data_IF_193173179270
#
_entry.id   IF_193173179270
#
_cell.length_a   1.000
_cell.length_b   1.000
_cell.length_c   1.000
_cell.angle_alpha   90.00
_cell.angle_beta   90.00
_cell.angle_gamma   90.00
#
_symmetry.space_group_name_H-M   'P 1'
#
loop_
_entity.id
_entity.type
_entity.pdbx_description
1 polymer ?
#
# COMPACT_ATOMS: atom_id res chain seq x y z
N UNK A 1 12.72 -28.48 62.04
CA UNK A 1 11.88 -27.64 61.67
C UNK A 1 12.61 -26.12 61.69
N UNK A 2 12.83 -26.59 60.42
CA UNK A 2 12.48 -25.75 59.13
C UNK A 2 11.88 -24.65 59.01
N UNK A 3 12.85 -23.33 59.07
CA UNK A 3 12.87 -22.22 58.30
C UNK A 3 13.75 -22.18 57.30
N UNK A 4 12.74 -22.26 56.47
CA UNK A 4 13.06 -22.42 54.77
C UNK A 4 13.45 -21.05 54.70
N UNK A 5 14.81 -20.70 53.72
CA UNK A 5 14.61 -19.37 52.89
C UNK A 5 14.16 -19.10 52.18
N UNK A 6 13.50 -17.95 52.45
CA UNK A 6 12.67 -17.20 51.45
C UNK A 6 13.34 -15.80 50.23
N UNK A 7 14.33 -16.94 49.74
CA UNK A 7 14.68 -15.47 48.74
C UNK A 7 14.00 -15.39 47.70
N UNK A 8 12.64 -14.60 47.76
CA UNK A 8 11.88 -14.91 46.64
C UNK A 8 12.67 -13.44 45.76
N UNK A 9 13.13 -14.13 44.62
CA UNK A 9 13.57 -13.54 43.56
C UNK A 9 12.40 -12.55 42.97
N UNK A 10 12.16 -11.47 43.70
CA UNK A 10 11.13 -10.30 43.15
C UNK A 10 11.85 -9.53 42.09
N UNK A 11 13.44 -9.44 41.80
CA UNK A 11 13.55 -8.72 40.63
C UNK A 11 13.29 -9.47 38.91
N UNK A 12 13.00 -10.80 39.01
CA UNK A 12 12.65 -11.61 38.10
C UNK A 12 11.00 -10.90 37.14
N UNK A 13 10.18 -11.30 38.72
CA UNK A 13 8.71 -10.89 37.96
C UNK A 13 8.66 -9.59 37.91
N UNK A 14 9.13 -8.32 38.45
CA UNK A 14 9.10 -6.92 37.89
C UNK A 14 9.40 -7.03 36.63
N UNK A 15 10.65 -7.86 36.06
CA UNK A 15 11.06 -7.35 34.84
C UNK A 15 10.40 -8.22 33.86
N UNK A 16 9.89 -9.55 33.76
CA UNK A 16 8.92 -9.88 33.13
C UNK A 16 7.72 -9.31 32.88
N UNK A 17 6.66 -8.35 34.13
CA UNK A 17 5.99 -7.85 33.88
C UNK A 17 6.35 -6.67 32.97
N UNK A 18 7.35 -6.12 32.98
CA UNK A 18 8.24 -4.79 32.83
C UNK A 18 8.27 -4.92 31.01
N UNK A 19 8.50 -6.12 30.93
CA UNK A 19 9.08 -6.48 29.39
C UNK A 19 7.84 -6.75 28.64
N UNK A 20 6.33 -7.56 29.45
CA UNK A 20 5.60 -7.89 29.11
C UNK A 20 4.44 -6.53 28.90
N UNK A 21 4.52 -5.73 29.35
CA UNK A 21 4.06 -4.13 29.28
C UNK A 21 4.64 -3.26 28.55
N UNK A 22 6.09 -3.40 28.08
CA UNK A 22 6.52 -3.15 27.03
C UNK A 22 6.56 -3.52 25.56
N UNK A 23 5.80 -4.95 25.44
CA UNK A 23 5.56 -5.45 24.29
C UNK A 23 3.79 -5.35 24.16
N UNK A 24 2.91 -4.61 25.17
CA UNK A 24 1.69 -4.38 24.39
C UNK A 24 1.98 -3.43 24.08
N UNK A 25 2.87 -1.98 24.77
CA UNK A 25 2.82 -0.84 24.53
C UNK A 25 3.84 -0.39 25.14
N UNK A 26 5.01 -0.15 23.70
CA UNK A 26 6.81 0.22 24.37
C UNK A 26 6.27 1.89 24.72
N UNK A 27 7.81 2.23 25.05
CA UNK A 27 7.40 3.71 25.53
C UNK A 27 7.78 4.34 25.04
N UNK A 28 8.05 4.20 23.61
CA UNK A 28 8.12 5.17 22.66
C UNK A 28 6.92 5.10 21.35
N UNK A 29 6.46 4.58 21.71
CA UNK A 29 4.61 4.67 21.02
C UNK A 29 4.08 5.41 21.56
N UNK A 30 4.10 6.56 22.20
CA UNK A 30 3.35 7.91 23.22
C UNK A 30 4.43 9.09 22.61
N UNK A 31 3.94 9.31 21.72
CA UNK A 31 4.30 11.38 21.47
C UNK A 31 3.66 11.83 19.81
N UNK A 32 2.64 10.50 19.15
CA UNK A 32 1.68 10.70 18.06
C UNK A 32 1.05 9.60 17.89
N UNK A 33 -0.59 10.14 17.94
CA UNK A 33 -1.19 8.73 17.73
C UNK A 33 -0.96 8.31 16.11
N UNK A 34 -0.29 7.18 15.95
CA UNK A 34 -0.39 6.65 14.91
C UNK A 34 -1.71 6.02 14.40
N UNK A 35 -2.01 6.58 12.94
CA UNK A 35 -3.31 5.91 12.11
C UNK A 35 -3.40 4.37 12.07
N UNK A 36 -2.75 3.72 12.77
CA UNK A 36 -3.04 1.86 13.31
C UNK A 36 -3.63 1.10 14.12
N UNK A 37 -4.26 2.13 15.07
CA UNK A 37 -5.71 1.70 15.59
C UNK A 37 -6.69 2.55 15.89
N UNK A 38 -7.46 2.00 14.99
CA UNK A 38 -8.36 2.33 14.93
C UNK A 38 -9.02 2.95 16.35
N UNK A 39 -9.80 4.43 15.75
CA UNK A 39 -10.09 5.39 16.65
C UNK A 39 -11.50 5.06 16.37
N UNK A 40 -12.22 5.32 18.08
CA UNK A 40 -13.67 5.44 18.12
C UNK A 40 -14.52 6.13 17.31
N UNK A 41 -15.04 6.67 16.01
CA UNK A 41 -16.28 7.35 15.53
C UNK A 41 -17.16 7.85 16.36
N UNK A 42 -17.10 8.40 17.62
CA UNK A 42 -18.36 8.78 18.60
C UNK A 42 -18.93 10.12 17.89
N UNK A 43 -18.29 11.15 17.14
CA UNK A 43 -19.27 12.46 17.25
C UNK A 43 -19.32 12.62 15.82
N UNK A 44 -20.99 12.38 15.01
CA UNK A 44 -20.89 13.46 13.68
C UNK A 44 -20.67 14.34 13.52
N UNK A 45 -20.10 14.88 12.30
CA UNK A 45 -19.82 16.51 12.25
C UNK A 45 -18.77 17.37 12.80
N UNK A 46 -17.90 16.93 13.64
CA UNK A 46 -16.50 18.17 13.90
C UNK A 46 -15.91 18.18 12.33
N UNK A 47 -16.24 17.86 11.68
CA UNK A 47 -14.95 17.62 10.55
C UNK A 47 -16.43 18.00 9.48
N UNK A 48 -17.18 18.57 9.11
CA UNK A 48 -18.79 18.72 7.99
C UNK A 48 -17.88 19.13 6.73
N UNK A 49 -17.41 20.97 7.16
CA UNK A 49 -16.13 21.60 5.95
C UNK A 49 -15.47 20.79 5.08
N UNK A 50 -14.54 20.04 5.92
CA UNK A 50 -13.10 18.76 5.72
C UNK A 50 -14.17 17.52 4.74
N UNK A 51 -14.80 17.19 5.82
CA UNK A 51 -15.40 15.98 4.55
C UNK A 51 -16.34 16.28 3.64
N UNK A 52 -17.09 17.48 3.17
CA UNK A 52 -17.61 17.61 2.24
C UNK A 52 -16.02 17.89 0.93
N UNK A 53 -15.25 18.43 1.52
CA UNK A 53 -14.42 19.30 0.77
C UNK A 53 -13.91 17.78 0.10
N UNK A 54 -13.26 16.79 0.82
CA UNK A 54 -12.73 15.78 0.22
C UNK A 54 -13.93 14.78 -0.66
N UNK A 55 -14.62 14.49 -0.30
CA UNK A 55 -15.58 14.01 -0.56
C UNK A 55 -16.65 14.82 -2.18
N UNK A 56 -15.93 15.63 -2.52
CA UNK A 56 -15.98 16.24 -3.57
C UNK A 56 -14.86 16.14 -4.32
N UNK A 57 -13.40 16.32 -3.79
CA UNK A 57 -12.76 16.02 -4.62
C UNK A 57 -12.34 14.48 -4.68
N UNK A 58 -12.51 13.56 -4.00
CA UNK A 58 -13.15 12.25 -4.25
C UNK A 58 -13.90 12.24 -5.41
N UNK A 59 -15.35 12.33 -6.05
CA UNK A 59 -15.75 12.73 -6.94
C UNK A 59 -15.32 12.92 -8.20
N UNK A 60 -14.95 14.41 -8.06
CA UNK A 60 -14.24 15.09 -8.92
C UNK A 60 -12.56 14.12 -9.71
N UNK A 61 -12.18 13.67 -8.80
CA UNK A 61 -10.89 12.85 -9.66
C UNK A 61 -11.41 11.53 -10.34
N UNK A 62 -12.45 10.93 -9.73
CA UNK A 62 -13.41 9.63 -10.47
C UNK A 62 -14.11 9.75 -12.05
N UNK A 63 -14.37 11.06 -11.56
CA UNK A 63 -14.72 11.99 -12.84
C UNK A 63 -14.42 12.12 -13.68
N UNK A 64 -13.48 12.95 -14.14
CA UNK A 64 -12.15 13.07 -14.90
C UNK A 64 -10.73 12.58 -14.79
N UNK A 65 -10.20 11.60 -13.86
CA UNK A 65 -9.38 10.81 -13.67
C UNK A 65 -7.93 12.14 -13.23
N UNK A 66 -8.58 13.36 -12.84
CA UNK A 66 -7.07 14.23 -12.61
C UNK A 66 -7.06 14.31 -10.94
N UNK A 67 -5.54 13.93 -11.05
CA UNK A 67 -5.10 14.30 -9.07
C UNK A 67 -5.72 15.39 -8.62
N UNK A 68 -6.23 15.24 -7.25
CA UNK A 68 -6.41 16.55 -6.73
C UNK A 68 -5.61 16.44 -5.09
N UNK A 69 -5.15 17.69 -5.07
CA UNK A 69 -4.63 17.92 -3.56
C UNK A 69 -5.49 18.83 -2.90
N UNK A 70 -6.09 18.05 -1.75
CA UNK A 70 -6.83 19.01 -0.35
C UNK A 70 -6.41 18.99 0.85
N UNK A 71 -5.44 20.29 1.13
CA UNK A 71 -5.08 20.38 2.24
C UNK A 71 -5.46 20.68 3.50
N UNK A 72 -5.70 19.36 4.69
CA UNK A 72 -6.67 19.29 5.57
C UNK A 72 -5.71 20.49 6.81
N UNK A 73 -5.95 21.44 6.99
CA UNK A 73 -5.54 22.30 7.82
C UNK A 73 -5.98 22.67 9.25
N UNK A 74 -5.44 22.37 10.27
CA UNK A 74 -6.13 22.34 12.12
C UNK A 74 -5.29 22.65 12.98
N UNK A 75 -5.50 23.01 14.09
CA UNK A 75 -4.65 22.74 15.55
C UNK A 75 -4.95 20.89 15.79
N UNK A 76 -3.66 21.23 16.55
CA UNK A 76 -3.21 19.73 17.70
C UNK A 76 -4.90 19.28 18.24
N UNK A 77 -5.20 18.38 18.02
CA UNK A 77 -6.33 17.73 19.18
C UNK A 77 -7.70 18.43 18.69
N UNK A 78 -7.74 18.81 16.99
CA UNK A 78 -9.07 19.17 16.12
C UNK A 78 -9.44 17.85 15.48
N UNK A 79 -9.59 16.66 15.96
CA UNK A 79 -9.68 15.50 15.35
C UNK A 79 -8.73 14.98 13.48
N UNK A 80 -7.86 15.13 12.99
CA UNK A 80 -7.08 15.46 11.86
C UNK A 80 -6.85 13.86 11.72
N UNK A 81 -6.52 13.05 12.73
CA UNK A 81 -6.22 11.59 12.54
C UNK A 81 -7.96 10.91 12.58
N UNK A 82 -8.57 11.62 13.57
CA UNK A 82 -10.34 10.93 13.32
C UNK A 82 -10.58 11.02 12.04
N UNK A 83 -10.14 12.52 11.38
CA UNK A 83 -10.73 12.16 9.66
C UNK A 83 -10.29 11.00 8.85
N UNK A 84 -9.21 10.47 9.08
CA UNK A 84 -8.77 9.39 8.85
C UNK A 84 -9.83 8.11 8.82
N UNK A 85 -9.84 7.86 9.99
CA UNK A 85 -10.83 6.86 10.37
C UNK A 85 -12.21 6.96 9.59
N UNK A 86 -13.19 8.14 9.75
CA UNK A 86 -13.97 8.18 8.96
C UNK A 86 -14.06 8.03 8.00
N UNK A 87 -13.22 8.58 6.74
CA UNK A 87 -12.51 8.03 5.34
C UNK A 87 -12.31 6.56 5.04
N UNK A 88 -11.85 6.04 6.85
CA UNK A 88 -11.67 4.59 6.07
C UNK A 88 -12.89 3.80 6.34
N UNK A 89 -13.94 4.18 7.08
CA UNK A 89 -15.19 3.91 7.00
C UNK A 89 -16.43 4.06 6.10
N UNK A 90 -16.05 5.30 5.49
CA UNK A 90 -16.92 5.79 4.30
C UNK A 90 -16.61 4.81 3.34
N UNK A 91 -15.04 4.45 3.02
CA UNK A 91 -14.54 3.24 1.93
C UNK A 91 -15.37 1.97 2.34
N UNK A 92 -15.57 1.53 3.43
CA UNK A 92 -15.92 0.56 3.60
C UNK A 92 -17.52 0.32 3.78
N UNK A 93 -18.55 1.32 3.71
CA UNK A 93 -19.85 1.53 3.27
C UNK A 93 -20.12 1.99 1.82
N UNK A 94 -18.67 2.50 1.38
CA UNK A 94 -18.99 2.83 0.17
C UNK A 94 -19.47 4.01 -0.38
N UNK A 95 -20.00 4.88 0.88
CA UNK A 95 -21.02 6.21 0.56
C UNK A 95 -20.21 7.20 -0.36
N UNK A 96 -18.82 7.14 -0.57
CA UNK A 96 -18.66 8.31 -2.26
C UNK A 96 -17.90 7.36 -2.96
N UNK A 97 -18.54 6.31 -3.35
CA UNK A 97 -18.11 5.38 -4.47
C UNK A 97 -16.73 4.23 -3.90
N UNK A 98 -15.99 3.67 -5.30
CA UNK A 98 -14.89 2.95 -4.97
C UNK A 98 -13.81 3.69 -4.54
N UNK A 99 -13.18 3.78 -3.22
CA UNK A 99 -11.90 4.44 -3.16
C UNK A 99 -10.95 3.24 -2.40
N UNK A 100 -9.59 4.02 -1.62
CA UNK A 100 -9.02 3.21 -0.95
C UNK A 100 -8.41 4.64 -0.49
N UNK A 101 -8.40 4.49 1.38
CA UNK A 101 -7.60 5.54 1.95
C UNK A 101 -6.48 4.99 2.14
N UNK A 102 -5.76 5.69 2.37
CA UNK A 102 -3.97 5.11 2.53
C UNK A 102 -3.10 5.89 3.86
N UNK A 103 -3.16 5.61 4.84
CA UNK A 103 -2.13 6.20 5.59
C UNK A 103 -0.99 6.26 5.44
N UNK A 104 -0.34 7.54 4.84
CA UNK A 104 0.90 7.78 4.85
C UNK A 104 1.73 8.41 6.01
N UNK A 105 2.27 7.78 7.15
CA UNK A 105 2.63 8.52 7.82
C UNK A 105 4.46 9.72 7.10
N UNK A 106 4.96 10.25 8.45
CA UNK A 106 5.90 10.98 7.73
C UNK A 106 7.01 10.36 7.58
N UNK A 107 7.66 10.04 6.70
CA UNK A 107 8.82 8.90 6.33
C UNK A 107 10.45 9.39 7.54
N UNK A 108 10.55 7.99 7.91
CA UNK A 108 11.83 8.27 9.02
C UNK A 108 12.97 8.85 8.54
N UNK A 109 13.24 8.85 7.15
CA UNK A 109 14.48 9.59 6.97
C UNK A 109 13.81 10.01 4.71
N UNK A 110 14.11 11.68 5.10
CA UNK A 110 13.59 12.13 3.52
C UNK A 110 14.03 11.25 2.52
N UNK A 111 14.48 10.36 2.02
CA UNK A 111 15.45 9.72 1.12
C UNK A 111 14.16 8.77 0.92
N UNK A 112 13.90 8.17 -1.13
CA UNK A 112 13.36 7.46 -1.26
C UNK A 112 11.72 7.62 -0.85
N UNK A 113 11.20 8.89 -0.79
CA UNK A 113 9.63 9.39 -0.66
C UNK A 113 8.22 8.61 -1.86
N UNK A 114 9.01 8.55 -2.78
CA UNK A 114 8.31 7.63 -3.81
C UNK A 114 7.96 5.86 -3.27
N UNK A 115 8.95 5.11 -2.69
CA UNK A 115 8.66 3.71 -1.84
C UNK A 115 8.20 3.65 -0.56
N UNK A 116 8.27 4.95 0.07
CA UNK A 116 7.36 5.26 1.21
C UNK A 116 6.26 5.29 0.87
N UNK A 117 5.66 5.92 -0.18
CA UNK A 117 4.09 5.82 -0.81
C UNK A 117 3.68 4.64 -1.28
N UNK A 118 4.83 3.74 -2.09
CA UNK A 118 4.39 2.95 -2.79
C UNK A 118 4.03 1.75 -1.38
N UNK A 119 5.21 1.38 -0.61
CA UNK A 119 5.19 0.27 0.79
C UNK A 119 3.62 0.66 1.39
N UNK A 120 3.18 1.68 1.88
CA UNK A 120 2.41 2.20 2.77
C UNK A 120 0.85 2.11 1.23
N UNK A 121 0.87 1.89 -0.06
CA UNK A 121 -0.63 1.99 -0.38
C UNK A 121 -0.60 0.01 -0.81
N UNK A 122 0.83 -0.77 -0.48
CA UNK A 122 0.73 -2.40 -1.22
C UNK A 122 0.58 -2.30 0.49
N UNK A 123 1.05 -2.31 1.30
CA UNK A 123 0.50 -2.58 2.95
C UNK A 123 -1.07 -2.36 2.87
N UNK A 124 -1.49 -1.71 2.84
CA UNK A 124 -3.16 -1.33 2.43
C UNK A 124 -4.12 -2.00 1.89
N UNK A 125 -3.71 -1.93 0.19
CA UNK A 125 -4.40 -2.87 -0.80
C UNK A 125 -4.18 -4.09 -0.87
N UNK A 126 -3.06 -4.50 -0.32
CA UNK A 126 -2.64 -5.77 -0.64
C UNK A 126 -2.33 -6.38 -1.96
N UNK A 127 -2.66 -7.69 -2.07
CA UNK A 127 -2.26 -8.45 -3.84
C UNK A 127 -3.27 -8.15 -4.66
N UNK A 128 -4.33 -7.52 -4.20
CA UNK A 128 -5.58 -7.20 -5.02
C UNK A 128 -5.44 -5.99 -5.92
N UNK A 129 -4.06 -4.64 -5.51
CA UNK A 129 -3.62 -3.95 -6.22
C UNK A 129 -3.01 -4.35 -7.62
N UNK A 130 -1.99 -5.62 -7.53
CA UNK A 130 -1.60 -6.13 -8.64
C UNK A 130 -2.77 -6.67 -9.59
N UNK A 131 -3.46 -7.48 -8.97
CA UNK A 131 -4.32 -8.39 -9.75
C UNK A 131 -5.14 -7.29 -10.50
N UNK A 132 -5.54 -5.50 -9.60
CA UNK A 132 -6.55 -4.52 -10.21
C UNK A 132 -5.86 -3.95 -12.06
N UNK A 133 -4.46 -3.68 -11.39
CA UNK A 133 -3.19 -3.16 -12.26
C UNK A 133 -3.45 -4.16 -13.66
N UNK A 134 -2.69 -5.54 -13.43
CA UNK A 134 -3.05 -6.29 -14.24
C UNK A 134 -3.96 -6.56 -15.52
N UNK A 135 -5.02 -6.32 -14.78
CA UNK A 135 -6.71 -7.05 -15.37
C UNK A 135 -6.90 -5.89 -16.30
N UNK A 136 -6.41 -3.95 -15.97
CA UNK A 136 -6.66 -3.50 -16.69
C UNK A 136 -5.83 -3.41 -17.98
N UNK A 137 -4.60 -3.89 -17.84
CA UNK A 137 -3.30 -3.98 -18.63
C UNK A 137 -3.87 -4.86 -19.97
N UNK A 138 -4.28 -6.10 -19.20
CA UNK A 138 -5.05 -6.97 -20.21
C UNK A 138 -6.05 -6.48 -20.79
N UNK A 139 -7.25 -5.76 -20.08
CA UNK A 139 -8.61 -5.81 -20.95
C UNK A 139 -7.94 -4.20 -21.59
N UNK A 140 -7.25 -3.29 -21.68
CA UNK A 140 -6.87 -2.98 -22.71
C UNK A 140 -5.99 -2.69 -23.99
N UNK A 141 -5.09 -4.03 -23.65
CA UNK A 141 -4.09 -4.43 -24.71
C UNK A 141 -4.43 -6.04 -24.95
N UNK A 142 -4.72 -6.77 -24.34
CA UNK A 142 -4.80 -8.03 -24.47
C UNK A 142 -6.19 -8.48 -25.41
N UNK A 143 -6.23 -9.17 -26.08
CA UNK A 143 -6.30 -9.78 -27.61
C UNK A 143 -7.09 -11.55 -27.01
N UNK A 144 -8.01 -11.72 -27.04
CA UNK A 144 -8.76 -13.12 -26.04
C UNK A 144 -8.20 -14.20 -28.04
N UNK A 145 -6.72 -14.81 -28.14
CA UNK A 145 -6.44 -15.47 -29.07
C UNK A 145 -6.87 -17.09 -28.61
N UNK A 146 -7.73 -17.65 -29.66
CA UNK A 146 -8.16 -19.43 -29.25
C UNK A 146 -9.80 -20.12 -28.99
N UNK A 147 -9.63 -21.09 -29.73
CA UNK A 147 -10.61 -21.66 -30.22
C UNK A 147 -11.08 -22.65 -28.80
N UNK A 148 -10.14 -23.32 -27.86
CA UNK A 148 -10.24 -23.80 -27.04
C UNK A 148 -10.00 -23.36 -25.20
N UNK A 149 -9.14 -23.07 -25.19
CA UNK A 149 -8.53 -22.10 -23.99
C UNK A 149 -8.22 -20.30 -24.55
N UNK A 150 -9.48 -19.52 -23.81
CA UNK A 150 -8.77 -18.19 -24.17
C UNK A 150 -8.05 -18.03 -22.93
N UNK A 151 -6.35 -17.82 -23.60
CA UNK A 151 -5.17 -17.71 -23.08
C UNK A 151 -4.56 -15.82 -23.93
N UNK A 152 -4.49 -14.82 -22.67
CA UNK A 152 -3.92 -13.80 -23.41
C UNK A 152 -2.37 -14.31 -23.35
N UNK A 153 -1.71 -13.96 -25.09
CA UNK A 153 -0.25 -13.89 -25.30
C UNK A 153 0.27 -12.92 -24.66
N UNK A 154 1.27 -13.05 -23.73
CA UNK A 154 2.63 -12.19 -23.22
C UNK A 154 3.01 -11.52 -23.73
N UNK A 155 3.30 -11.99 -25.16
CA UNK A 155 4.55 -10.95 -26.48
C UNK A 155 3.52 -10.33 -26.73
N UNK A 156 2.32 -10.44 -27.49
CA UNK A 156 1.39 -9.26 -28.20
C UNK A 156 0.99 -8.54 -27.13
N UNK A 157 0.75 -8.47 -25.83
CA UNK A 157 -0.19 -7.45 -24.83
C UNK A 157 1.59 -6.95 -24.60
N UNK A 158 2.83 -7.39 -24.51
CA UNK A 158 3.79 -6.89 -24.06
C UNK A 158 3.98 -5.73 -24.94
N UNK A 159 3.97 -6.06 -26.61
CA UNK A 159 4.35 -5.55 -27.76
C UNK A 159 3.60 -4.15 -27.90
N UNK A 160 2.15 -4.27 -27.12
CA UNK A 160 0.94 -3.06 -27.14
C UNK A 160 1.48 -2.53 -26.46
N UNK A 161 1.56 -2.86 -25.11
CA UNK A 161 2.01 -2.03 -23.81
C UNK A 161 2.91 -1.36 -24.04
N UNK A 162 4.05 -1.46 -24.82
CA UNK A 162 5.27 -1.00 -24.73
C UNK A 162 5.29 0.54 -25.33
N UNK A 163 4.14 0.68 -26.33
CA UNK A 163 3.99 1.58 -26.80
C UNK A 163 3.26 2.89 -25.82
N UNK A 164 2.35 2.61 -25.05
CA UNK A 164 2.19 3.48 -24.08
C UNK A 164 3.00 3.50 -22.69
N UNK A 165 3.89 2.57 -22.55
CA UNK A 165 4.47 2.17 -21.33
C UNK A 165 5.91 1.98 -21.73
N UNK A 166 6.70 2.93 -22.45
CA UNK A 166 7.87 2.79 -22.64
C UNK A 166 8.99 3.14 -21.15
N UNK A 167 10.22 2.47 -21.24
CA UNK A 167 11.43 2.78 -20.60
C UNK A 167 11.04 2.12 -19.48
N UNK A 168 10.97 2.88 -18.10
CA UNK A 168 11.12 2.18 -16.75
C UNK A 168 9.79 1.84 -16.21
N UNK A 169 8.81 2.33 -16.75
CA UNK A 169 7.69 1.69 -16.98
C UNK A 169 6.98 0.28 -17.77
N UNK A 170 8.10 0.01 -18.31
CA UNK A 170 8.52 -1.48 -19.40
C UNK A 170 8.23 -2.78 -18.35
N UNK A 171 9.03 -2.54 -16.92
CA UNK A 171 9.90 -3.27 -16.14
C UNK A 171 8.16 -3.87 -15.09
N UNK A 172 8.01 -2.67 -14.82
CA UNK A 172 6.86 -2.60 -13.74
C UNK A 172 4.98 -3.35 -14.72
N UNK A 173 5.63 -3.10 -15.64
CA UNK A 173 4.52 -3.62 -17.21
C UNK A 173 4.92 -5.15 -17.00
N UNK A 174 6.21 -6.11 -16.99
CA UNK A 174 6.69 -6.99 -17.30
C UNK A 174 5.96 -7.88 -15.99
N UNK A 175 6.21 -7.39 -14.41
CA UNK A 175 6.41 -7.65 -13.39
C UNK A 175 4.65 -8.13 -13.12
N UNK A 176 3.76 -7.02 -13.81
CA UNK A 176 2.23 -7.22 -13.43
C UNK A 176 1.79 -8.68 -14.28
N UNK A 177 2.61 -8.35 -15.48
CA UNK A 177 1.90 -9.50 -16.41
C UNK A 177 2.28 -10.52 -16.63
N UNK A 178 3.98 -10.81 -15.81
CA UNK A 178 3.87 -12.13 -15.63
C UNK A 178 3.24 -12.83 -14.10
N UNK A 179 3.29 -11.73 -12.93
CA UNK A 179 2.33 -12.11 -11.91
C UNK A 179 1.03 -12.84 -12.32
N UNK A 180 0.34 -12.00 -13.45
CA UNK A 180 -1.13 -12.65 -13.64
C UNK A 180 -0.62 -13.78 -14.63
N UNK A 181 -0.23 -14.00 -15.90
CA UNK A 181 -0.22 -14.81 -16.68
C UNK A 181 1.04 -16.11 -16.70
N UNK A 182 1.71 -15.74 -15.82
CA UNK A 182 2.70 -17.34 -15.84
C UNK A 182 3.12 -17.92 -14.22
N UNK A 183 2.42 -18.70 -14.35
CA UNK A 183 2.34 -19.52 -12.77
C UNK A 183 3.17 -19.84 -12.63
N UNK A 184 4.38 -19.88 -13.18
CA UNK A 184 5.68 -20.23 -12.74
C UNK A 184 6.63 -18.90 -11.85
N UNK A 185 6.51 -17.97 -12.82
CA UNK A 185 7.27 -16.73 -12.46
C UNK A 185 5.94 -15.87 -11.31
N UNK A 186 4.88 -16.08 -11.17
CA UNK A 186 4.06 -15.52 -10.61
C UNK A 186 4.82 -14.94 -9.01
N UNK A 187 5.54 -15.70 -8.27
CA UNK A 187 5.56 -15.61 -6.83
C UNK A 187 6.97 -14.52 -7.28
N UNK A 188 7.77 -14.79 -7.80
CA UNK A 188 9.10 -13.91 -8.19
C UNK A 188 8.91 -12.90 -8.30
N UNK A 189 7.79 -12.88 -9.45
CA UNK A 189 7.19 -11.44 -9.86
C UNK A 189 6.37 -10.88 -8.66
N UNK A 190 5.64 -11.70 -7.80
CA UNK A 190 5.07 -10.67 -6.61
C UNK A 190 6.30 -10.25 -5.40
N UNK A 191 7.51 -10.78 -5.37
CA UNK A 191 8.24 -10.70 -4.26
C UNK A 191 8.71 -9.30 -4.90
N UNK A 192 9.22 -9.01 -6.30
CA UNK A 192 9.89 -7.95 -6.94
C UNK A 192 8.72 -6.86 -6.67
N UNK A 193 7.39 -7.08 -7.01
CA UNK A 193 6.35 -5.80 -6.95
C UNK A 193 6.68 -5.26 -5.19
N UNK A 194 6.98 -6.53 -4.26
CA UNK A 194 6.77 -5.84 -2.91
C UNK A 194 8.09 -5.41 -2.79
N UNK A 195 8.81 -5.17 -3.50
CA UNK A 195 9.99 -3.97 -2.96
C UNK A 195 11.09 -5.11 -2.82
N UNK A 196 11.19 -5.98 -2.88
CA UNK A 196 11.81 -7.01 -2.42
C UNK A 196 13.45 -7.45 -3.32
N UNK A 197 14.17 -6.96 -2.58
CA UNK A 197 15.90 -7.02 -3.35
C UNK A 197 16.36 -7.99 -3.48
N UNK A 198 15.67 -8.52 -4.93
CA UNK A 198 16.12 -9.55 -5.57
C UNK A 198 17.19 -9.79 -6.06
N UNK A 199 17.97 -11.44 -6.44
CA UNK A 199 19.23 -11.05 -7.25
C UNK A 199 18.93 -11.03 -8.52
N UNK A 200 20.83 -10.94 -8.95
CA UNK A 200 20.40 -10.75 -10.56
C UNK A 200 20.24 -11.17 -11.42
N UNK A 201 20.03 -12.78 -10.96
CA UNK A 201 19.19 -14.20 -11.55
C UNK A 201 18.11 -14.07 -11.58
N UNK A 202 17.74 -13.37 -10.58
CA UNK A 202 15.97 -13.31 -10.46
C UNK A 202 15.34 -12.07 -11.01
N UNK A 203 16.54 -11.59 -11.47
CA UNK A 203 15.95 -9.76 -11.78
C UNK A 203 15.98 -10.33 -13.48
N UNK A 204 17.11 -11.06 -14.19
CA UNK A 204 16.95 -11.61 -15.79
C UNK A 204 16.20 -12.61 -15.61
N UNK A 205 15.89 -13.19 -14.69
CA UNK A 205 14.79 -14.46 -15.08
C UNK A 205 13.11 -13.65 -15.34
N UNK A 206 13.11 -12.57 -14.60
CA UNK A 206 11.92 -11.88 -14.62
C UNK A 206 12.09 -10.96 -15.71
N UNK A 207 12.82 -10.50 -16.89
CA UNK A 207 13.56 -10.03 -17.61
C UNK A 207 13.59 -8.24 -17.34
N UNK A 208 13.53 -8.14 -15.90
CA UNK A 208 13.48 -6.87 -15.59
C UNK A 208 14.97 -5.99 -15.08
N UNK A 209 15.25 -4.51 -15.50
CA UNK A 209 16.45 -3.87 -15.45
C UNK A 209 16.99 -3.20 -14.08
N UNK A 210 15.75 -3.31 -13.00
CA UNK A 210 16.41 -2.63 -11.76
C UNK A 210 15.65 -3.40 -10.65
N UNK A 211 15.58 -2.95 -9.03
CA UNK A 211 14.81 -3.42 -8.34
C UNK A 211 13.91 -2.02 -8.03
N UNK A 212 13.06 -2.14 -7.26
CA UNK A 212 12.24 -1.66 -7.01
C UNK A 212 12.40 -0.39 -6.02
N UNK A 213 13.72 0.36 -5.49
CA UNK A 213 14.39 1.30 -4.96
C UNK A 213 14.43 2.48 -5.67
N UNK A 214 14.38 2.94 -7.37
CA UNK A 214 14.74 3.83 -7.75
C UNK A 214 13.71 4.52 -7.79
N UNK A 215 13.70 6.05 -7.71
CA UNK A 215 12.73 6.89 -7.74
C UNK A 215 11.66 6.66 -8.61
N UNK A 216 12.28 6.70 -9.99
CA UNK A 216 11.69 7.06 -11.29
C UNK A 216 10.86 5.47 -11.87
N UNK A 217 11.38 4.04 -11.39
CA UNK A 217 10.49 3.11 -11.57
C UNK A 217 9.61 2.55 -10.27
N UNK A 218 9.94 2.97 -9.48
CA UNK A 218 8.73 3.26 -8.31
C UNK A 218 7.86 4.11 -8.42
N UNK A 219 8.21 5.62 -8.64
CA UNK A 219 7.10 6.49 -9.63
C UNK A 219 5.83 6.06 -10.28
N UNK A 220 7.00 5.29 -11.63
CA UNK A 220 6.13 4.16 -12.45
C UNK A 220 5.48 3.38 -12.36
N UNK A 221 5.69 2.89 -11.07
CA UNK A 221 4.82 1.42 -10.47
C UNK A 221 3.42 2.38 -9.45
N UNK A 222 3.94 3.07 -9.01
CA UNK A 222 2.91 4.18 -7.85
C UNK A 222 1.46 4.57 -9.61
N UNK A 223 2.20 4.91 -10.42
CA UNK A 223 1.27 5.71 -11.54
C UNK A 223 0.49 4.50 -12.07
N UNK A 224 0.82 3.24 -12.64
CA UNK A 224 0.27 1.97 -13.08
C UNK A 224 -0.41 1.48 -12.01
N UNK A 225 -0.30 1.23 -10.69
CA UNK A 225 -1.22 0.93 -9.42
C UNK A 225 -2.33 2.17 -9.19
N UNK A 226 -2.29 3.17 -9.56
CA UNK A 226 -3.64 4.48 -9.50
C UNK A 226 -4.55 4.94 -10.62
N UNK A 227 -3.87 4.01 -11.94
CA UNK A 227 -4.72 4.31 -13.07
C UNK A 227 -5.74 3.03 -13.20
#
# INVERSE_FOLDING_TARGET
MTDDEFSGDSGSFDREIYIETMKDDPPLKRYVSRGDQPDSIDIPGPHEDADMAIARAIRMTRSDGTPRLQPVLGSAGMGKTHLFWVLKEQEKTGTLGTFTAVYVPSPPAPVRVPLHFYACLVDEAGETLFERAADSILAEFGEKKGVIRHRYDFDDVMSKALLKYPGVAADVVKALLKYRLDERQSDLAKRWLLGEALSEEDLDTLDVRAILEEDDLTMAALKLMTE
#
